data_IF_440004218756
#
_entry.id   IF_440004218756
#
_cell.length_a   1.000
_cell.length_b   1.000
_cell.length_c   1.000
_cell.angle_alpha   90.00
_cell.angle_beta   90.00
_cell.angle_gamma   90.00
#
_symmetry.space_group_name_H-M   'P 1'
#
loop_
_entity.id
_entity.type
_entity.pdbx_description
1 polymer ?
#
# COMPACT_ATOMS: atom_id res chain seq x y z
N UNK A 1 12.88 8.64 21.73
CA UNK A 1 11.87 8.05 21.02
C UNK A 1 12.18 7.55 19.64
N UNK A 2 11.39 6.25 19.02
CA UNK A 2 12.26 5.52 18.05
C UNK A 2 10.90 6.14 17.06
N UNK A 3 11.19 6.55 15.71
CA UNK A 3 10.25 6.75 14.28
C UNK A 3 9.99 5.57 14.01
N UNK A 4 8.30 5.47 13.69
CA UNK A 4 7.68 4.31 12.92
C UNK A 4 8.32 4.81 11.46
N UNK A 5 9.42 4.05 11.10
CA UNK A 5 9.56 3.62 9.53
C UNK A 5 8.80 3.81 8.48
N UNK A 6 7.66 3.39 8.85
CA UNK A 6 6.15 2.79 8.05
C UNK A 6 5.48 3.96 8.23
N UNK A 7 5.25 4.54 8.67
CA UNK A 7 3.95 5.48 8.79
C UNK A 7 4.67 6.98 7.84
N UNK A 8 4.18 7.23 6.94
CA UNK A 8 4.46 8.06 5.79
C UNK A 8 4.17 9.64 6.49
N UNK A 9 4.73 10.79 6.79
CA UNK A 9 4.43 11.89 7.03
C UNK A 9 2.87 12.58 6.35
N UNK A 10 2.13 12.02 6.27
CA UNK A 10 0.97 12.62 5.78
C UNK A 10 -0.55 12.64 5.91
N UNK A 11 -1.47 13.06 5.92
CA UNK A 11 -2.63 13.57 6.52
C UNK A 11 -3.58 12.64 6.16
N UNK A 12 -3.74 11.69 5.08
CA UNK A 12 -4.48 10.80 4.72
C UNK A 12 -3.61 9.83 3.95
N UNK A 13 -3.42 8.49 3.76
CA UNK A 13 -3.22 7.28 2.98
C UNK A 13 -4.65 6.90 2.07
N UNK A 14 -4.90 6.88 1.31
CA UNK A 14 -5.62 6.54 0.65
C UNK A 14 -5.37 4.80 0.18
N UNK A 15 -6.72 4.10 0.48
CA UNK A 15 -6.12 2.57 -0.02
C UNK A 15 -6.66 2.41 -1.38
N UNK A 16 -5.86 1.68 -2.02
CA UNK A 16 -6.16 0.87 -3.72
C UNK A 16 -6.34 -0.56 -3.21
N UNK A 17 -7.55 -1.19 -4.03
CA UNK A 17 -7.92 -2.69 -3.53
C UNK A 17 -7.72 -3.32 -4.92
N UNK A 18 -6.82 -4.38 -4.80
CA UNK A 18 -6.34 -5.04 -6.09
C UNK A 18 -6.48 -6.28 -5.70
N UNK A 19 -7.10 -7.51 -6.66
CA UNK A 19 -6.83 -8.75 -6.33
C UNK A 19 -5.85 -9.59 -6.21
N UNK A 20 -4.51 -9.43 -7.10
CA UNK A 20 -3.44 -9.43 -7.04
C UNK A 20 -1.80 -8.27 -6.59
N UNK A 21 -2.15 -8.09 -5.58
CA UNK A 21 -0.75 -6.85 -4.91
C UNK A 21 0.32 -6.72 -5.76
N UNK A 22 0.98 -8.21 -6.27
CA UNK A 22 2.04 -8.26 -7.01
C UNK A 22 1.27 -7.61 -8.23
N UNK A 23 0.85 -7.73 -9.17
CA UNK A 23 0.26 -7.64 -10.31
C UNK A 23 0.40 -5.56 -9.86
N UNK A 24 -0.61 -5.83 -9.38
CA UNK A 24 -0.99 -4.41 -8.95
C UNK A 24 0.34 -3.33 -8.90
N UNK A 25 1.30 -3.57 -8.26
CA UNK A 25 1.98 -3.12 -8.03
C UNK A 25 2.84 -2.91 -9.18
N UNK A 26 3.27 -3.58 -9.71
CA UNK A 26 4.00 -4.01 -11.73
C UNK A 26 3.46 -2.86 -12.46
N UNK A 27 2.34 -2.68 -12.40
CA UNK A 27 1.62 -2.42 -13.57
C UNK A 27 1.17 -0.33 -12.82
N UNK A 28 1.39 -0.21 -12.08
CA UNK A 28 1.33 0.86 -11.08
C UNK A 28 2.84 1.56 -11.19
N UNK A 29 3.68 1.34 -11.39
CA UNK A 29 4.99 1.72 -11.29
C UNK A 29 5.20 1.91 -13.07
N UNK A 30 4.67 0.74 -13.26
CA UNK A 30 4.83 0.55 -15.28
C UNK A 30 4.13 1.85 -15.75
N UNK A 31 3.25 2.23 -15.47
CA UNK A 31 1.74 3.14 -15.62
C UNK A 31 2.24 4.41 -15.72
N UNK A 32 1.91 4.57 -13.92
CA UNK A 32 1.75 6.16 -13.35
C UNK A 32 3.37 6.56 -13.09
N UNK A 33 4.43 5.64 -13.10
CA UNK A 33 5.63 6.23 -12.59
C UNK A 33 5.93 5.78 -11.07
N UNK A 34 4.73 5.10 -10.52
CA UNK A 34 4.74 4.96 -8.78
C UNK A 34 5.86 4.27 -8.52
N UNK A 35 6.42 4.37 -7.25
CA UNK A 35 7.91 3.96 -6.65
C UNK A 35 7.43 3.16 -5.37
N UNK A 36 7.69 2.09 -5.12
CA UNK A 36 7.66 1.56 -4.31
C UNK A 36 8.39 2.00 -2.70
N UNK A 37 7.67 2.13 -1.46
CA UNK A 37 8.39 2.65 -0.68
C UNK A 37 8.78 1.67 0.46
N UNK A 38 8.02 0.69 0.89
CA UNK A 38 8.07 -0.40 1.54
C UNK A 38 6.85 -1.74 1.27
N UNK A 39 6.92 -2.88 1.46
CA UNK A 39 6.14 -3.54 1.34
C UNK A 39 5.71 -4.76 2.96
N UNK A 40 4.62 -5.44 2.83
CA UNK A 40 4.33 -6.50 3.64
C UNK A 40 4.00 -7.65 3.07
N UNK A 41 4.96 -8.52 2.68
CA UNK A 41 4.40 -9.64 2.05
C UNK A 41 4.07 -9.65 0.46
N UNK A 42 2.34 -10.17 0.39
CA UNK A 42 2.12 -9.87 -0.87
C UNK A 42 0.54 -9.07 -0.38
N UNK A 43 0.41 -8.58 0.65
CA UNK A 43 -1.03 -8.15 1.34
C UNK A 43 -0.90 -6.51 1.36
N UNK A 44 0.45 -5.93 1.44
CA UNK A 44 -0.31 -4.48 1.54
C UNK A 44 1.43 -4.23 0.98
N UNK A 45 0.83 -2.72 0.58
CA UNK A 45 2.75 -1.79 0.22
C UNK A 45 2.31 0.01 -0.08
N UNK A 46 3.38 0.17 0.44
CA UNK A 46 2.93 1.86 0.08
C UNK A 46 3.91 2.51 -1.17
N UNK A 47 3.42 3.03 -1.97
CA UNK A 47 3.75 3.57 -3.23
C UNK A 47 3.61 5.09 -2.99
N UNK A 48 4.70 5.63 -3.34
CA UNK A 48 4.98 7.22 -3.54
C UNK A 48 4.35 7.02 -5.44
N UNK A 49 3.11 8.16 -5.65
CA UNK A 49 3.13 8.86 -6.22
C UNK A 49 4.05 9.75 -6.97
N UNK A 50 3.73 10.16 -8.33
CA UNK A 50 4.68 11.28 -9.15
C UNK A 50 4.19 12.55 -8.34
N UNK A 51 3.26 12.69 -7.81
CA UNK A 51 3.10 14.22 -6.80
C UNK A 51 3.51 13.75 -5.73
N UNK A 52 3.78 12.63 -5.62
CA UNK A 52 4.62 12.51 -3.67
C UNK A 52 3.85 12.25 -3.10
N UNK A 53 2.71 12.52 -2.95
CA UNK A 53 1.55 11.66 -2.08
C UNK A 53 2.15 9.56 -1.76
N UNK A 54 1.35 9.39 -0.63
CA UNK A 54 1.70 8.13 -0.50
C UNK A 54 -0.23 7.27 -0.61
N UNK A 55 0.27 6.26 -1.34
CA UNK A 55 -1.22 5.18 -1.31
C UNK A 55 -0.55 3.99 -0.96
N UNK A 56 -1.24 3.14 -0.23
CA UNK A 56 -1.62 1.51 -0.09
C UNK A 56 -2.42 0.55 -0.78
N UNK A 57 -1.50 0.15 -1.73
CA UNK A 57 -2.24 -1.22 -2.43
C UNK A 57 -2.32 -2.13 -1.19
N UNK A 58 -4.03 -2.76 -1.43
CA UNK A 58 -3.98 -3.98 -0.67
C UNK A 58 -5.09 -4.82 -1.22
N UNK A 59 -5.31 -6.30 -0.66
CA UNK A 59 -5.80 -7.51 -1.93
C UNK A 59 -7.25 -6.91 -0.99
N UNK A 60 -8.64 -7.20 -1.99
CA UNK A 60 -9.67 -6.99 -1.42
C UNK A 60 -9.78 -7.94 0.24
N UNK A 61 -10.70 -7.06 0.83
CA UNK A 61 -10.42 -7.81 2.23
C UNK A 61 -12.01 -8.79 2.37
N UNK A 62 -11.33 -9.82 1.84
CA UNK A 62 -12.26 -11.38 1.83
C UNK A 62 -13.18 -11.46 2.96
N UNK A 63 -12.83 -10.56 4.10
CA UNK A 63 -13.45 -10.54 5.51
C UNK A 63 -12.22 -11.64 6.08
N UNK A 64 -10.77 -11.27 6.71
CA UNK A 64 -10.20 -11.74 7.73
C UNK A 64 -11.92 -11.63 9.50
N UNK A 65 -12.01 -13.05 9.74
CA UNK A 65 -13.33 -13.21 10.90
C UNK A 65 -12.09 -12.84 11.40
N UNK A 66 -12.42 -11.27 12.30
CA UNK A 66 -12.09 -10.60 13.62
C UNK A 66 -12.60 -11.66 14.34
N UNK A 67 -11.82 -12.50 14.74
CA UNK A 67 -12.23 -13.75 16.05
C UNK A 67 -12.05 -12.67 17.40
N UNK A 68 -12.80 -11.92 17.65
CA UNK A 68 -13.32 -11.99 19.16
C UNK A 68 -12.18 -12.55 19.83
N UNK A 69 -10.89 -12.10 20.27
CA UNK A 69 -10.41 -12.19 21.80
C UNK A 69 -10.03 -11.07 22.54
#
# INVERSE_FOLDING_TARGET
>A
MRANRTMPACTAIPQLVYDEVGEAIEWLCATFGFTERWRAGNHRAHHRTFSGSTVDVVPEDRGGTSAAR
#
